data_IF_926443485245
#
_entry.id   IF_926443485245
#
_cell.length_a   1.000
_cell.length_b   1.000
_cell.length_c   1.000
_cell.angle_alpha   90.00
_cell.angle_beta   90.00
_cell.angle_gamma   90.00
#
_symmetry.space_group_name_H-M   'P 1'
#
loop_
_entity.id
_entity.type
_entity.pdbx_description
1 polymer ?
#
# COMPACT_ATOMS: atom_id res chain seq x y z
N UNK A 1 -11.38 -14.37 -6.39
CA UNK A 1 -11.36 -12.96 -5.81
C UNK A 1 -10.54 -12.35 -6.27
N UNK A 2 -10.48 -11.30 -6.61
CA UNK A 2 -9.35 -10.59 -7.21
C UNK A 2 -9.29 -9.32 -5.59
N UNK A 3 -7.66 -9.31 -5.23
CA UNK A 3 -7.23 -8.68 -4.04
C UNK A 3 -6.67 -8.05 -4.95
N UNK A 4 -6.71 -6.32 -4.29
CA UNK A 4 -5.62 -5.31 -4.51
C UNK A 4 -4.72 -4.92 -3.10
N UNK A 5 -3.42 -4.46 -3.42
CA UNK A 5 -2.79 -3.51 -2.22
C UNK A 5 -2.87 -2.48 -2.82
N UNK A 6 -3.65 -1.41 -2.39
CA UNK A 6 -3.06 0.04 -2.72
C UNK A 6 -3.07 1.30 -1.59
N UNK A 7 -3.19 2.46 -2.18
CA UNK A 7 -3.09 3.58 -0.97
C UNK A 7 -4.59 4.55 -0.82
N UNK A 8 -4.39 4.89 0.80
CA UNK A 8 -5.74 5.03 0.55
C UNK A 8 -5.16 6.35 1.17
N UNK A 9 -5.84 7.79 0.83
CA UNK A 9 -5.62 8.97 1.60
C UNK A 9 -6.15 9.39 2.84
N UNK A 10 -5.35 9.76 3.49
CA UNK A 10 -5.87 10.35 4.95
C UNK A 10 -5.67 11.74 5.56
N UNK A 11 -5.98 12.10 6.42
CA UNK A 11 -5.32 13.53 6.72
C UNK A 11 -6.12 15.03 6.00
N UNK A 12 -5.54 16.00 6.17
CA UNK A 12 -6.25 16.84 5.47
C UNK A 12 -5.65 17.30 4.19
N UNK A 13 -6.37 18.44 3.68
CA UNK A 13 -5.97 18.91 2.33
C UNK A 13 -4.73 19.14 2.52
N UNK A 14 -3.93 19.91 3.24
CA UNK A 14 -2.80 20.24 3.47
C UNK A 14 -1.86 19.54 4.34
N UNK A 15 -2.22 18.58 4.93
CA UNK A 15 -1.14 17.43 5.34
C UNK A 15 -2.05 16.06 4.67
N UNK A 16 -1.05 15.72 3.73
CA UNK A 16 -1.46 13.87 2.89
C UNK A 16 -0.87 13.19 3.82
N UNK A 17 -1.47 11.91 4.34
CA UNK A 17 -0.78 10.77 4.73
C UNK A 17 -2.07 9.35 4.18
N UNK A 18 -0.72 8.81 3.69
CA UNK A 18 -1.57 7.37 3.05
C UNK A 18 -1.53 6.55 3.68
N UNK A 19 -2.79 5.16 3.40
CA UNK A 19 -2.32 3.86 4.36
C UNK A 19 -2.44 2.87 3.07
N UNK A 20 -1.78 1.98 2.98
CA UNK A 20 -1.14 0.82 2.39
C UNK A 20 -2.23 -0.06 2.55
N UNK A 21 -3.16 -0.46 2.01
CA UNK A 21 -4.05 -1.58 2.74
C UNK A 21 -4.38 -2.21 1.38
N UNK A 22 -4.55 -3.61 1.69
CA UNK A 22 -5.06 -4.72 0.78
C UNK A 22 -6.92 -4.56 1.11
N UNK A 23 -7.24 -4.54 0.03
CA UNK A 23 -8.95 -4.62 -0.58
C UNK A 23 -9.48 -5.29 -1.48
N UNK A 24 -10.38 -5.66 -1.72
CA UNK A 24 -11.13 -6.39 -2.69
C UNK A 24 -11.42 -5.38 -4.02
N UNK A 25 -10.92 -5.96 -4.94
CA UNK A 25 -10.84 -5.26 -6.15
C UNK A 25 -12.31 -4.54 -6.44
N UNK A 26 -13.25 -4.96 -6.06
CA UNK A 26 -15.09 -4.24 -6.06
C UNK A 26 -15.22 -3.67 -4.99
N UNK A 27 -14.20 -3.37 -3.95
CA UNK A 27 -14.82 -2.46 -2.63
C UNK A 27 -14.71 -1.20 -3.72
N UNK A 28 -15.37 -0.10 -3.07
CA UNK A 28 -15.49 1.37 -3.60
C UNK A 28 -14.37 2.00 -2.88
N UNK A 29 -13.76 2.46 -3.17
CA UNK A 29 -12.36 3.53 -2.63
C UNK A 29 -12.28 3.84 -1.90
N UNK A 30 -13.79 4.27 -1.15
CA UNK A 30 -14.06 4.23 0.48
C UNK A 30 -14.15 3.48 1.06
N UNK A 31 -14.42 2.18 0.64
CA UNK A 31 -14.60 1.13 1.48
C UNK A 31 -14.17 0.69 2.41
N UNK A 32 -14.56 -1.07 2.86
CA UNK A 32 -14.29 -1.48 3.88
C UNK A 32 -12.70 -1.94 3.13
N UNK A 33 -11.78 -2.18 3.74
CA UNK A 33 -10.45 -2.89 2.99
C UNK A 33 -10.27 -4.49 3.82
N UNK A 34 -9.53 -4.94 3.51
CA UNK A 34 -9.40 -6.32 4.22
C UNK A 34 -8.04 -6.05 5.29
N UNK A 35 -6.97 -5.72 5.25
CA UNK A 35 -6.09 -5.49 6.05
C UNK A 35 -5.14 -4.25 5.93
N UNK A 36 -4.39 -3.91 7.09
CA UNK A 36 -3.21 -2.97 6.57
C UNK A 36 -1.70 -3.39 6.75
N UNK A 37 -0.99 -3.21 5.23
CA UNK A 37 0.20 -3.14 5.16
C UNK A 37 1.35 -1.80 5.84
N UNK A 38 0.98 -1.36 5.87
CA UNK A 38 1.71 0.14 6.11
C UNK A 38 1.05 1.73 6.13
N UNK A 39 2.11 2.71 6.20
CA UNK A 39 1.67 3.57 5.84
C UNK A 39 2.70 4.54 5.15
N UNK A 40 2.62 5.59 4.33
CA UNK A 40 3.29 6.74 3.63
C UNK A 40 3.35 7.93 4.17
N UNK A 41 3.82 8.35 4.56
CA UNK A 41 4.01 10.30 5.31
C UNK A 41 5.07 10.85 3.62
N UNK A 42 4.30 11.42 2.67
CA UNK A 42 4.97 12.37 1.65
C UNK A 42 5.72 13.54 2.10
N UNK A 43 5.16 14.28 3.36
CA UNK A 43 5.73 15.51 3.74
C UNK A 43 7.03 15.25 4.47
N UNK A 44 7.48 14.22 5.11
CA UNK A 44 9.05 14.33 5.71
C UNK A 44 9.93 14.19 4.60
N UNK A 45 11.19 14.60 5.08
CA UNK A 45 12.13 14.71 4.31
C UNK A 45 13.05 13.96 4.99
N UNK A 46 13.68 12.49 4.36
CA UNK A 46 12.94 11.92 3.03
C UNK A 46 11.51 11.30 3.38
N UNK A 47 10.79 11.04 2.88
CA UNK A 47 9.27 10.51 2.93
C UNK A 47 9.74 9.26 3.56
N UNK A 48 8.58 9.22 4.80
CA UNK A 48 8.63 8.42 5.14
C UNK A 48 7.59 6.90 4.61
N UNK A 49 8.28 5.85 4.64
CA UNK A 49 7.42 4.58 4.41
C UNK A 49 7.69 3.71 5.54
N UNK A 50 6.58 3.25 6.11
CA UNK A 50 6.55 2.03 6.94
C UNK A 50 5.62 0.67 6.30
N UNK A 51 5.93 0.03 6.17
CA UNK A 51 5.72 -0.93 5.16
C UNK A 51 5.88 -2.21 6.41
N UNK A 52 5.01 -3.48 6.47
CA UNK A 52 5.39 -4.64 7.02
C UNK A 52 5.99 -5.78 5.71
N UNK A 53 6.99 -5.95 5.68
CA UNK A 53 7.16 -6.37 4.68
C UNK A 53 6.97 -8.19 4.59
N UNK A 54 6.65 -8.57 5.91
CA UNK A 54 6.44 -10.07 5.54
C UNK A 54 4.90 -10.08 5.64
N UNK A 55 4.23 -8.74 5.93
CA UNK A 55 3.20 -8.99 5.34
C UNK A 55 2.16 -8.94 4.22
N UNK A 56 3.21 -8.16 3.59
CA UNK A 56 2.90 -7.60 2.06
C UNK A 56 3.43 -9.15 1.32
N UNK A 57 4.38 -9.32 1.93
CA UNK A 57 5.08 -10.52 0.74
C UNK A 57 3.70 -12.02 0.81
N UNK A 58 3.09 -11.93 1.85
CA UNK A 58 2.11 -13.29 2.25
C UNK A 58 0.84 -12.83 1.28
N UNK A 59 0.72 -11.33 1.52
CA UNK A 59 -0.80 -11.26 0.26
C UNK A 59 -0.33 -11.42 -0.92
N UNK A 60 1.14 -10.75 -1.40
CA UNK A 60 1.29 -11.02 -2.71
C UNK A 60 1.55 -12.60 -3.70
N UNK A 61 1.86 -13.32 -2.36
CA UNK A 61 2.29 -14.51 -2.54
C UNK A 61 0.55 -15.25 -2.85
N UNK A 62 -0.15 -14.92 -2.12
CA UNK A 62 -1.32 -15.01 -1.75
C UNK A 62 -2.27 -14.66 -3.13
N UNK A 63 -1.49 -14.38 -4.16
CA UNK A 63 -2.58 -13.31 -5.26
C UNK A 63 -2.87 -11.83 -5.53
N UNK A 64 -2.35 -11.15 -4.40
CA UNK A 64 -2.69 -9.44 -4.20
C UNK A 64 -1.79 -8.84 -5.48
N UNK A 65 -2.43 -7.94 -5.88
CA UNK A 65 -1.89 -7.45 -7.09
C UNK A 65 -1.67 -6.14 -6.21
N UNK A 66 -0.16 -5.38 -6.11
CA UNK A 66 -0.13 -4.12 -6.19
C UNK A 66 -0.43 -3.04 -6.80
N UNK A 67 -1.31 -2.03 -7.04
CA UNK A 67 -1.10 -0.63 -8.09
C UNK A 67 0.58 -0.17 -8.62
N UNK A 68 0.10 0.43 -9.00
CA UNK A 68 1.80 0.91 -9.61
C UNK A 68 2.09 1.81 -8.32
N UNK A 69 1.36 2.78 -7.77
CA UNK A 69 2.09 3.40 -6.70
C UNK A 69 2.22 2.81 -5.62
N UNK A 70 1.39 1.81 -4.94
CA UNK A 70 1.26 0.59 -3.83
C UNK A 70 2.46 -0.11 -4.13
N UNK A 71 2.95 -0.61 -5.55
CA UNK A 71 4.24 -1.46 -5.92
C UNK A 71 5.48 -0.69 -5.62
N UNK A 72 5.53 0.86 -5.88
CA UNK A 72 6.70 1.63 -5.86
C UNK A 72 7.33 1.78 -4.67
N UNK A 73 6.49 1.80 -3.57
CA UNK A 73 6.40 1.78 -2.16
C UNK A 73 7.05 0.79 -1.64
N UNK A 74 6.72 -0.81 -2.19
CA UNK A 74 6.88 -2.04 -1.65
C UNK A 74 8.31 -2.27 -2.21
N UNK A 75 8.80 -1.64 -3.65
CA UNK A 75 9.90 -1.59 -3.87
C UNK A 75 11.00 -0.99 -2.73
N UNK A 76 10.69 0.15 -2.72
CA UNK A 76 11.43 0.92 -1.89
C UNK A 76 11.47 -0.18 -0.68
N UNK A 77 10.65 -0.03 -0.04
CA UNK A 77 10.82 -0.68 1.57
C UNK A 77 11.32 -2.29 1.51
N UNK A 78 11.35 -2.73 0.11
CA UNK A 78 12.17 -3.96 0.46
C UNK A 78 11.51 -5.24 0.42
N UNK A 79 10.03 -4.69 -0.03
CA UNK A 79 8.77 -5.82 0.00
C UNK A 79 9.55 -6.82 -0.78
N UNK A 80 9.27 -6.32 -2.08
CA UNK A 80 8.83 -6.67 -3.39
C UNK A 80 10.61 -6.12 -4.00
N UNK A 81 10.68 -7.02 -5.11
CA UNK A 81 12.22 -6.51 -5.89
C UNK A 81 11.04 -6.10 -7.19
N UNK A 82 12.26 -4.89 -7.29
CA UNK A 82 11.90 -3.88 -8.57
C UNK A 82 11.57 -5.07 -9.84
N UNK A 83 10.52 -4.58 -10.90
CA UNK A 83 10.67 -5.71 -11.90
C UNK A 83 11.59 -4.64 -13.05
N UNK A 84 11.85 -5.88 -13.89
CA UNK A 84 12.92 -5.35 -14.81
C UNK A 84 12.64 -4.96 -15.64
#
# INVERSE_FOLDING_TARGET
MAVKIRLTRLGDKKSPFYRVIVADSRSPRDGKFIDIIGTYNPLTNPAEIKIDNEKAREWIKNGAQPTDTARNLLVKSGAIEPKK
#
